data_IF_067298083651
#
_entry.id   IF_067298083651
#
_cell.length_a   1.000
_cell.length_b   1.000
_cell.length_c   1.000
_cell.angle_alpha   90.00
_cell.angle_beta   90.00
_cell.angle_gamma   90.00
#
_symmetry.space_group_name_H-M   'P 1'
#
loop_
_entity.id
_entity.type
_entity.pdbx_description
1 polymer ?
#
# COMPACT_ATOMS: atom_id res chain seq x y z
N UNK A 1 -2.76 20.98 -36.97
CA UNK A 1 -2.47 19.94 -35.08
C UNK A 1 -2.11 19.07 -34.74
N UNK A 2 -2.01 18.12 -35.53
CA UNK A 2 -1.82 16.52 -35.45
C UNK A 2 -0.24 16.28 -34.73
N UNK A 3 0.85 16.71 -34.97
CA UNK A 3 2.18 16.46 -35.02
C UNK A 3 2.24 16.44 -33.43
N UNK A 4 1.95 17.72 -32.82
CA UNK A 4 1.92 17.82 -31.36
C UNK A 4 1.06 16.08 -30.22
N UNK A 5 0.07 16.32 -30.62
CA UNK A 5 -0.63 14.95 -30.26
C UNK A 5 -0.01 13.97 -30.22
N UNK A 6 0.99 13.36 -31.58
CA UNK A 6 1.62 12.36 -31.81
C UNK A 6 3.06 12.37 -30.87
N UNK A 7 3.65 13.53 -30.74
CA UNK A 7 4.90 12.99 -30.00
C UNK A 7 4.16 12.67 -28.10
N UNK A 8 3.54 13.43 -27.88
CA UNK A 8 2.76 13.23 -26.40
C UNK A 8 2.46 12.34 -26.38
N UNK A 9 2.22 11.00 -27.46
CA UNK A 9 1.18 10.02 -27.00
C UNK A 9 2.33 8.72 -27.08
N UNK A 10 3.96 9.33 -28.31
CA UNK A 10 4.83 8.52 -27.75
C UNK A 10 5.36 8.82 -26.64
N UNK A 11 5.80 9.73 -26.33
CA UNK A 11 6.20 10.32 -24.95
C UNK A 11 5.61 9.45 -24.10
N UNK A 12 3.86 9.48 -24.04
CA UNK A 12 3.82 8.77 -23.12
C UNK A 12 3.23 7.08 -22.93
N UNK A 13 3.58 6.47 -24.12
CA UNK A 13 3.65 4.92 -24.48
C UNK A 13 5.26 4.38 -24.23
N UNK A 14 6.04 5.91 -24.54
CA UNK A 14 7.78 5.41 -24.35
C UNK A 14 8.08 5.52 -22.37
N UNK A 15 7.34 6.45 -22.15
CA UNK A 15 7.11 6.43 -20.58
C UNK A 15 6.95 5.21 -19.67
N UNK A 16 5.59 4.75 -20.59
CA UNK A 16 4.70 3.74 -19.70
C UNK A 16 5.40 2.35 -20.25
N UNK A 17 5.83 2.41 -20.99
CA UNK A 17 7.00 1.42 -21.60
C UNK A 17 8.35 0.83 -21.11
N UNK A 18 8.71 2.29 -19.99
CA UNK A 18 9.79 2.51 -19.76
C UNK A 18 9.55 1.52 -17.92
N UNK A 19 8.53 2.28 -17.93
CA UNK A 19 8.09 2.11 -16.52
C UNK A 19 7.74 0.58 -16.39
N UNK A 20 6.67 -0.38 -17.71
CA UNK A 20 7.12 -1.72 -17.52
C UNK A 20 8.36 -2.27 -17.54
N UNK A 21 8.90 -1.93 -18.50
CA UNK A 21 10.29 -2.53 -18.37
C UNK A 21 10.98 -2.58 -16.90
N UNK A 22 10.59 -1.52 -16.31
CA UNK A 22 11.66 -1.46 -14.89
C UNK A 22 11.08 -2.04 -14.04
N UNK A 23 9.47 -2.20 -14.01
CA UNK A 23 8.99 -3.51 -12.91
C UNK A 23 9.05 -4.41 -13.43
N UNK A 24 9.29 -4.97 -14.15
CA UNK A 24 9.13 -6.60 -14.86
C UNK A 24 10.94 -6.81 -14.63
N UNK A 25 11.44 -5.65 -14.76
CA UNK A 25 13.11 -6.39 -14.26
C UNK A 25 13.09 -6.50 -13.06
N UNK A 26 12.26 -5.67 -12.09
CA UNK A 26 12.81 -5.80 -11.38
C UNK A 26 12.01 -7.50 -10.18
N UNK A 27 11.00 -7.73 -11.33
CA UNK A 27 10.14 -8.78 -10.74
C UNK A 27 10.66 -10.03 -11.58
N UNK A 28 11.82 -10.19 -11.82
CA UNK A 28 12.33 -10.92 -12.32
C UNK A 28 12.58 -12.04 -11.63
N UNK A 29 12.68 -13.69 -12.27
CA UNK A 29 12.52 -14.73 -10.86
C UNK A 29 14.64 -15.22 -10.43
N UNK A 30 14.71 -15.00 -9.57
CA UNK A 30 16.28 -14.86 -8.76
C UNK A 30 16.55 -16.68 -9.35
N UNK A 31 16.42 -17.35 -10.20
CA UNK A 31 16.57 -19.18 -9.99
C UNK A 31 18.00 -19.30 -9.87
N UNK A 32 18.79 -18.78 -10.48
CA UNK A 32 20.17 -18.61 -10.51
C UNK A 32 20.85 -18.17 -8.93
N UNK A 33 19.98 -17.37 -8.17
CA UNK A 33 20.57 -16.81 -6.92
C UNK A 33 20.13 -17.96 -5.98
N UNK A 34 18.91 -18.40 -6.31
CA UNK A 34 18.17 -19.69 -5.57
C UNK A 34 19.13 -20.77 -5.86
N UNK A 35 19.74 -21.05 -6.96
CA UNK A 35 20.46 -22.05 -7.14
C UNK A 35 21.99 -22.46 -5.98
N UNK A 36 22.60 -21.33 -6.07
CA UNK A 36 23.81 -21.15 -5.91
C UNK A 36 23.68 -20.86 -4.49
N UNK A 37 22.91 -19.82 -3.50
CA UNK A 37 22.75 -19.13 -2.38
C UNK A 37 21.60 -20.27 -1.85
N UNK A 38 20.85 -20.78 -1.86
CA UNK A 38 19.91 -21.15 -1.51
C UNK A 38 18.58 -20.27 -1.44
N UNK A 39 17.06 -21.26 -1.24
CA UNK A 39 15.86 -20.35 -1.71
C UNK A 39 15.84 -19.27 -0.87
N UNK A 40 15.95 -19.40 1.01
CA UNK A 40 15.95 -18.35 1.75
C UNK A 40 16.87 -16.99 1.60
N UNK A 41 17.67 -17.44 1.36
CA UNK A 41 19.00 -16.15 0.57
C UNK A 41 18.67 -15.48 -0.05
N UNK A 42 18.16 -16.29 -1.31
CA UNK A 42 17.68 -15.62 -2.41
C UNK A 42 16.92 -14.98 -2.27
N UNK A 43 15.42 -15.15 -1.54
CA UNK A 43 14.45 -14.36 -1.49
C UNK A 43 14.55 -13.08 -0.14
N UNK A 44 15.39 -13.19 0.54
CA UNK A 44 16.22 -11.99 1.44
C UNK A 44 16.80 -10.79 0.74
N UNK A 45 17.67 -11.43 -0.30
CA UNK A 45 18.61 -10.61 -1.33
C UNK A 45 17.46 -10.13 -2.23
N UNK A 46 16.43 -11.09 -2.69
CA UNK A 46 15.81 -10.14 -3.83
C UNK A 46 14.27 -9.33 -3.06
N UNK A 47 13.72 -8.99 -1.90
CA UNK A 47 13.60 -8.59 -0.64
C UNK A 47 14.30 -7.02 -0.99
N UNK A 48 15.44 -7.21 -0.50
CA UNK A 48 16.29 -5.98 -0.15
C UNK A 48 16.55 -5.16 -1.83
N UNK A 49 16.71 -6.34 -2.67
CA UNK A 49 17.35 -5.27 -3.69
C UNK A 49 15.78 -4.83 -4.70
N UNK A 50 14.47 -5.26 -3.82
CA UNK A 50 13.17 -4.30 -4.10
C UNK A 50 13.64 -3.11 -3.48
N UNK A 51 14.22 -2.65 -1.86
CA UNK A 51 14.25 -1.94 -1.46
C UNK A 51 13.63 -2.10 -0.23
N UNK A 52 13.10 -3.19 0.28
CA UNK A 52 12.40 -3.72 1.45
C UNK A 52 13.17 -4.22 2.20
N UNK A 53 12.52 -4.69 3.77
CA UNK A 53 13.47 -5.29 4.60
C UNK A 53 12.54 -6.75 4.78
N UNK A 54 13.38 -7.22 5.50
CA UNK A 54 13.10 -8.11 6.35
C UNK A 54 13.24 -8.82 7.36
N UNK A 55 12.93 -9.61 8.39
CA UNK A 55 13.53 -9.93 9.32
C UNK A 55 13.53 -12.05 9.52
N UNK A 56 14.25 -12.67 10.03
CA UNK A 56 14.39 -13.99 10.05
C UNK A 56 13.63 -14.64 11.46
N UNK A 57 13.05 -16.19 11.56
CA UNK A 57 12.93 -16.46 12.59
C UNK A 57 13.59 -16.23 14.00
N UNK A 58 15.12 -16.16 13.45
CA UNK A 58 16.24 -16.82 15.00
C UNK A 58 16.33 -15.31 15.11
N UNK A 59 15.97 -14.42 14.50
CA UNK A 59 16.97 -13.07 14.81
C UNK A 59 15.86 -11.76 15.45
N UNK A 60 16.11 -10.71 16.34
CA UNK A 60 15.36 -10.00 16.67
C UNK A 60 15.71 -8.70 15.77
N UNK A 61 16.15 -8.67 15.14
CA UNK A 61 16.46 -7.39 13.74
C UNK A 61 16.13 -7.70 12.82
N UNK A 62 15.77 -6.72 12.04
CA UNK A 62 15.41 -6.15 10.97
C UNK A 62 16.84 -5.66 10.26
N UNK A 63 16.69 -6.56 8.62
CA UNK A 63 17.40 -6.35 7.72
C UNK A 63 16.66 -5.38 6.79
N UNK A 64 17.39 -4.38 6.35
CA UNK A 64 16.67 -3.56 5.33
C UNK A 64 17.80 -2.89 4.87
N UNK A 65 17.64 -2.11 3.20
CA UNK A 65 18.08 -1.44 2.36
C UNK A 65 18.43 -0.37 2.85
N UNK A 66 19.63 0.72 2.88
CA UNK A 66 19.23 2.29 3.22
C UNK A 66 18.52 2.84 1.97
N UNK A 67 18.69 4.03 2.06
CA UNK A 67 17.65 5.03 1.21
C UNK A 67 18.66 5.35 -0.02
N UNK A 68 19.59 4.78 -0.13
CA UNK A 68 20.68 4.47 -2.03
C UNK A 68 20.75 3.09 -1.78
N UNK A 69 19.83 2.20 -1.47
CA UNK A 69 19.44 1.06 -1.96
C UNK A 69 20.59 0.15 -2.09
N UNK A 70 21.73 0.66 -1.10
CA UNK A 70 22.84 -0.63 -0.40
C UNK A 70 22.13 -0.97 0.98
N UNK A 71 22.62 -2.15 1.02
CA UNK A 71 22.11 -3.27 2.17
C UNK A 71 23.45 -4.33 2.83
N UNK A 72 23.54 -4.59 3.61
CA UNK A 72 24.40 -5.57 4.60
C UNK A 72 24.33 -6.73 4.13
N UNK A 73 25.32 -7.73 3.99
CA UNK A 73 25.56 -8.78 3.46
C UNK A 73 25.68 -9.98 4.41
N UNK A 74 25.75 -9.28 5.60
CA UNK A 74 25.80 -10.20 6.96
C UNK A 74 24.93 -11.49 7.03
N UNK A 75 23.82 -11.86 6.38
CA UNK A 75 22.55 -12.37 6.24
C UNK A 75 23.14 -13.57 5.43
N UNK A 76 24.03 -13.47 4.32
CA UNK A 76 24.64 -14.49 3.40
C UNK A 76 25.41 -15.68 4.49
N UNK A 77 25.95 -15.14 5.77
CA UNK A 77 26.12 -16.17 6.79
C UNK A 77 25.07 -16.78 7.68
N UNK A 78 24.02 -17.03 7.53
CA UNK A 78 22.70 -17.57 8.24
C UNK A 78 22.35 -18.78 6.41
N UNK A 79 22.72 -19.12 6.39
CA UNK A 79 21.89 -19.92 5.37
C UNK A 79 20.43 -20.63 5.90
N UNK A 80 20.60 -21.27 7.16
CA UNK A 80 19.31 -21.99 7.61
C UNK A 80 18.60 -21.56 8.19
N UNK A 81 18.47 -20.00 8.72
CA UNK A 81 17.54 -19.17 8.76
C UNK A 81 16.29 -19.20 7.79
N UNK A 82 15.25 -19.24 8.22
CA UNK A 82 14.02 -18.50 7.18
C UNK A 82 13.24 -17.46 7.67
N UNK A 83 12.90 -17.08 6.42
CA UNK A 83 12.18 -15.73 6.70
C UNK A 83 10.43 -15.54 7.69
N UNK A 84 10.56 -14.97 8.45
CA UNK A 84 9.12 -14.87 9.14
C UNK A 84 8.54 -13.21 9.31
N UNK A 85 9.04 -12.56 8.83
CA UNK A 85 8.36 -11.37 8.51
C UNK A 85 9.09 -10.36 7.32
N UNK A 86 8.07 -9.96 6.58
CA UNK A 86 8.65 -8.88 4.98
C UNK A 86 7.70 -7.67 5.01
N UNK A 87 8.31 -6.88 4.75
CA UNK A 87 7.77 -5.35 4.82
C UNK A 87 8.44 -4.74 3.33
N UNK A 88 7.51 -5.04 2.24
CA UNK A 88 7.31 -4.39 0.99
C UNK A 88 6.93 -3.05 0.46
N UNK A 89 6.90 -2.67 1.44
CA UNK A 89 6.04 -1.22 1.27
C UNK A 89 6.42 -0.36 0.31
N UNK A 90 5.84 0.65 -0.12
CA UNK A 90 5.98 1.32 -1.62
C UNK A 90 7.12 1.02 -2.41
N UNK A 91 7.14 -0.79 -2.45
CA UNK A 91 8.59 -0.64 -3.19
C UNK A 91 7.58 -1.28 -5.02
N UNK A 92 7.94 -1.67 -6.19
CA UNK A 92 7.91 -2.25 -7.12
C UNK A 92 6.97 -4.12 -7.04
N UNK A 93 7.40 -4.21 -6.06
CA UNK A 93 7.13 -6.12 -6.48
C UNK A 93 4.93 -6.20 -7.28
N UNK A 94 5.14 -7.08 -7.99
CA UNK A 94 3.80 -7.20 -8.18
C UNK A 94 3.75 -9.03 -8.17
N UNK A 95 2.32 -9.31 -8.77
CA UNK A 95 2.37 -11.15 -8.62
C UNK A 95 3.69 -12.31 -9.50
N UNK A 96 4.52 -11.92 -10.04
CA UNK A 96 5.80 -12.45 -11.05
C UNK A 96 6.60 -12.04 -9.89
N UNK A 97 6.97 -10.84 -9.10
CA UNK A 97 7.65 -11.06 -8.19
C UNK A 97 7.85 -12.00 -6.69
N UNK A 98 6.52 -11.84 -7.00
CA UNK A 98 6.21 -13.03 -5.50
C UNK A 98 6.72 -14.55 -5.56
N UNK A 99 6.91 -14.82 -6.93
CA UNK A 99 7.60 -16.34 -7.29
C UNK A 99 8.84 -16.17 -6.41
N UNK A 100 9.44 -15.71 -5.99
CA UNK A 100 10.87 -15.04 -5.47
C UNK A 100 10.29 -15.64 -4.02
N UNK A 101 9.34 -15.05 -3.01
CA UNK A 101 9.25 -15.20 -1.79
C UNK A 101 8.32 -16.37 -1.20
N UNK A 102 7.83 -17.23 -2.61
CA UNK A 102 6.35 -18.24 -2.11
C UNK A 102 7.17 -19.49 -1.59
N UNK A 103 8.35 -20.00 -1.58
CA UNK A 103 9.01 -20.70 -1.02
C UNK A 103 9.38 -20.60 0.55
N UNK A 104 8.90 -18.82 1.10
CA UNK A 104 8.88 -19.06 2.53
C UNK A 104 7.74 -19.87 3.37
N UNK A 105 7.85 -20.70 3.62
CA UNK A 105 6.82 -21.34 4.32
C UNK A 105 6.82 -21.02 5.72
N UNK A 106 7.22 -20.13 6.56
CA UNK A 106 7.26 -19.78 7.96
C UNK A 106 7.11 -18.40 7.99
N UNK A 107 6.45 -17.49 7.08
CA UNK A 107 6.74 -16.01 6.61
C UNK A 107 5.01 -15.97 7.61
N UNK A 108 5.06 -15.26 8.76
CA UNK A 108 4.32 -15.00 9.11
C UNK A 108 3.63 -13.97 9.36
N UNK A 109 4.40 -12.53 8.30
CA UNK A 109 3.79 -10.95 8.39
C UNK A 109 4.76 -10.47 7.05
N UNK A 110 3.53 -10.07 6.48
CA UNK A 110 3.68 -9.44 4.60
C UNK A 110 3.32 -7.62 4.68
N UNK A 111 3.91 -6.67 4.49
CA UNK A 111 3.40 -5.80 4.32
C UNK A 111 3.70 -5.43 2.94
N UNK A 112 2.40 -4.74 1.78
CA UNK A 112 2.74 -4.33 0.49
C UNK A 112 2.07 -3.22 0.59
N UNK A 113 2.00 -2.22 1.59
CA UNK A 113 1.71 -1.11 1.70
C UNK A 113 1.76 -0.37 0.69
N UNK A 114 0.95 0.34 0.26
CA UNK A 114 1.26 1.53 -1.11
C UNK A 114 1.82 0.99 -2.26
N UNK A 115 2.02 -0.36 -2.66
CA UNK A 115 2.32 -0.81 -3.81
C UNK A 115 1.29 -0.91 -5.04
N UNK A 116 1.75 0.15 -6.24
CA UNK A 116 1.10 0.40 -7.13
C UNK A 116 0.89 -1.07 -8.33
N UNK A 117 1.51 -1.80 -7.88
CA UNK A 117 1.66 -2.93 -9.08
C UNK A 117 1.12 -3.85 -8.35
N UNK A 118 0.31 -3.88 -7.32
CA UNK A 118 -0.35 -5.18 -6.50
C UNK A 118 -2.04 -5.10 -6.58
N UNK A 119 -2.29 -6.24 -6.99
CA UNK A 119 -3.50 -6.26 -8.03
C UNK A 119 -4.29 -7.55 -7.49
N UNK A 120 -5.38 -7.61 -7.88
CA UNK A 120 -6.07 -9.16 -7.42
C UNK A 120 -5.36 -10.38 -7.67
N UNK A 121 -4.20 -10.65 -8.31
CA UNK A 121 -3.50 -11.90 -8.77
C UNK A 121 -2.51 -11.87 -8.06
N UNK A 122 -2.12 -10.82 -7.21
CA UNK A 122 -1.26 -10.80 -6.41
C UNK A 122 -1.83 -11.48 -5.01
N UNK A 123 -2.41 -11.06 -4.58
CA UNK A 123 -3.81 -11.74 -3.51
C UNK A 123 -4.17 -13.32 -4.12
N UNK A 124 -4.70 -13.49 -5.20
CA UNK A 124 -5.06 -14.77 -5.07
C UNK A 124 -3.81 -15.80 -5.11
N UNK A 125 -2.23 -14.96 -5.55
CA UNK A 125 -1.01 -16.33 -5.29
C UNK A 125 -0.72 -16.41 -3.76
N UNK A 126 -0.90 -15.19 -2.48
CA UNK A 126 -1.15 -15.84 -1.13
C UNK A 126 -1.67 -16.93 -0.87
N UNK A 127 -2.55 -17.39 -1.45
CA UNK A 127 -3.09 -18.66 -0.83
C UNK A 127 -1.77 -19.91 -0.73
N UNK A 128 -0.33 -19.80 -1.20
CA UNK A 128 0.98 -20.42 -0.42
C UNK A 128 1.62 -20.30 1.11
N UNK A 129 0.60 -19.24 1.32
CA UNK A 129 1.08 -19.18 2.83
C UNK A 129 0.30 -19.12 3.62
N UNK A 130 -1.13 -19.87 3.37
CA UNK A 130 -2.52 -19.93 3.97
C UNK A 130 -2.21 -20.57 5.47
N UNK A 131 -1.26 -21.51 5.65
CA UNK A 131 -0.78 -21.95 6.85
C UNK A 131 0.09 -21.33 7.58
N UNK A 132 0.66 -20.04 7.68
CA UNK A 132 1.27 -19.45 7.96
C UNK A 132 1.21 -18.51 8.30
N UNK A 133 0.70 -17.53 7.34
CA UNK A 133 0.92 -16.03 7.41
C UNK A 133 -0.74 -15.28 8.36
N UNK A 134 -0.20 -14.61 9.30
CA UNK A 134 -0.98 -13.91 10.58
C UNK A 134 -0.88 -12.42 9.96
N UNK A 135 -0.37 -11.55 9.51
CA UNK A 135 -0.35 -10.88 9.48
C UNK A 135 0.05 -10.14 7.97
N UNK A 136 -1.11 -9.30 7.12
CA UNK A 136 -1.44 -9.25 6.11
C UNK A 136 -1.51 -7.21 6.17
N UNK A 137 -0.70 -6.22 5.30
CA UNK A 137 -0.92 -5.29 5.10
C UNK A 137 -1.28 -5.05 3.74
N UNK A 138 -2.43 -4.93 3.18
CA UNK A 138 -2.23 -4.35 1.69
C UNK A 138 -2.92 -2.87 1.30
N UNK A 139 -2.91 -1.65 2.70
CA UNK A 139 -3.54 -0.60 2.29
C UNK A 139 -2.68 0.21 1.14
N UNK A 140 -3.17 1.33 0.84
CA UNK A 140 -3.07 2.52 0.35
C UNK A 140 -2.51 1.38 -1.30
N UNK A 141 -3.10 0.08 -1.50
CA UNK A 141 -2.77 -0.24 -2.90
C UNK A 141 -3.63 0.00 -4.03
N UNK A 142 -3.62 0.34 -4.97
CA UNK A 142 -4.50 1.12 -5.76
C UNK A 142 -5.22 0.37 -7.17
N UNK A 143 -4.84 -0.97 -7.32
CA UNK A 143 -5.29 -1.87 -8.01
C UNK A 143 -5.94 -3.40 -7.62
N UNK A 144 -6.11 -3.22 -6.25
CA UNK A 144 -6.75 -4.07 -5.69
C UNK A 144 -8.34 -3.87 -5.31
N UNK A 145 -9.27 -4.49 -5.68
CA UNK A 145 -10.59 -4.64 -5.91
C UNK A 145 -10.87 -5.96 -4.86
N UNK A 146 -12.66 -5.72 -4.48
CA UNK A 146 -13.84 -6.44 -3.74
C UNK A 146 -13.13 -7.90 -4.57
N UNK A 147 -12.68 -8.27 -5.49
CA UNK A 147 -12.83 -9.56 -5.87
C UNK A 147 -11.13 -10.24 -5.75
N UNK A 148 -10.22 -9.20 -5.56
CA UNK A 148 -8.96 -9.96 -4.70
C UNK A 148 -9.11 -10.23 -3.91
N UNK A 149 -9.78 -9.26 -2.95
CA UNK A 149 -9.48 -9.49 -1.21
C UNK A 149 -10.42 -10.87 -1.18
N UNK A 150 -11.66 -11.52 -1.88
CA UNK A 150 -12.05 -12.70 -2.36
C UNK A 150 -11.41 -13.65 -2.35
N UNK A 151 -9.99 -13.34 -2.71
CA UNK A 151 -8.86 -14.52 -2.63
C UNK A 151 -8.30 -14.76 -1.50
N UNK A 152 -8.71 -14.04 -0.24
CA UNK A 152 -7.63 -14.32 1.29
C UNK A 152 -8.25 -15.18 1.93
N UNK A 153 -9.55 -15.66 1.94
CA UNK A 153 -10.19 -16.82 2.77
C UNK A 153 -9.52 -18.26 2.57
N UNK A 154 -8.23 -18.32 1.55
CA UNK A 154 -7.26 -18.79 1.46
C UNK A 154 -6.05 -19.19 3.03
N UNK A 155 -6.25 -17.75 3.53
CA UNK A 155 -5.59 -17.27 4.70
C UNK A 155 -5.99 -18.02 6.40
N UNK A 156 -6.06 -19.16 6.54
CA UNK A 156 -6.74 -19.59 7.83
C UNK A 156 -5.86 -19.25 8.47
N UNK A 157 -4.97 -18.91 9.17
CA UNK A 157 -4.15 -18.44 10.31
C UNK A 157 -4.42 -16.69 9.94
N UNK A 158 -4.53 -15.76 9.24
CA UNK A 158 -4.69 -14.60 9.32
C UNK A 158 -5.40 -13.93 10.59
N UNK A 159 -4.92 -13.34 11.06
CA UNK A 159 -5.49 -12.45 12.24
C UNK A 159 -5.56 -11.22 12.27
N UNK A 160 -4.55 -10.48 11.39
CA UNK A 160 -4.88 -9.07 11.79
C UNK A 160 -4.72 -8.73 9.53
N UNK A 161 -5.56 -7.94 9.09
CA UNK A 161 -5.64 -7.99 7.82
C UNK A 161 -6.03 -6.18 7.99
N UNK A 162 -5.07 -5.18 6.91
CA UNK A 162 -4.94 -4.09 6.90
C UNK A 162 -5.11 -3.42 5.45
N UNK A 163 -7.02 -2.88 5.30
CA UNK A 163 -7.18 -2.73 3.90
C UNK A 163 -8.03 -1.27 3.51
N UNK A 164 -7.15 -0.36 4.69
CA UNK A 164 -7.39 0.92 4.47
C UNK A 164 -6.65 1.85 2.83
N UNK A 165 -7.96 2.69 2.54
CA UNK A 165 -7.54 2.98 1.51
C UNK A 165 -7.69 2.33 -0.17
N UNK A 166 -7.96 1.41 0.01
CA UNK A 166 -8.32 0.61 -1.83
C UNK A 166 -9.30 1.48 -2.66
N UNK A 167 -8.92 2.36 -2.86
CA UNK A 167 -9.56 2.73 -3.70
C UNK A 167 -10.16 2.19 -5.19
N UNK A 168 -9.95 1.11 -5.26
CA UNK A 168 -10.81 -0.42 -5.96
C UNK A 168 -12.00 -0.59 -5.35
N UNK A 169 -11.95 -0.40 -4.43
CA UNK A 169 -13.29 -0.92 -3.13
C UNK A 169 -14.15 0.44 -3.36
N UNK A 170 -15.49 0.21 -3.33
CA UNK A 170 -16.33 1.05 -3.74
C UNK A 170 -17.27 1.38 -2.36
N UNK A 171 -17.56 0.01 -1.31
CA UNK A 171 -18.30 0.15 -0.32
C UNK A 171 -17.73 -0.19 0.81
N UNK A 172 -16.64 0.12 1.39
CA UNK A 172 -15.79 -0.40 2.52
C UNK A 172 -16.90 -1.11 3.21
N UNK A 173 -18.06 -0.95 3.67
CA UNK A 173 -18.81 -1.36 4.72
C UNK A 173 -19.32 -2.95 4.43
N UNK A 174 -19.50 -2.81 3.05
CA UNK A 174 -19.43 -4.24 2.69
C UNK A 174 -18.76 -4.88 2.27
N UNK A 175 -17.58 -4.15 2.23
CA UNK A 175 -15.84 -5.09 2.34
C UNK A 175 -15.85 -5.96 4.05
N UNK A 176 -16.02 -4.96 4.76
CA UNK A 176 -15.73 -5.31 6.17
C UNK A 176 -16.85 -6.53 6.68
N UNK A 177 -17.85 -6.27 6.31
CA UNK A 177 -19.12 -7.70 6.49
C UNK A 177 -18.53 -9.08 5.64
N UNK A 178 -18.09 -8.75 4.51
CA UNK A 178 -17.76 -10.33 3.61
C UNK A 178 -16.46 -10.99 4.12
N UNK A 179 -15.05 -9.63 4.50
CA UNK A 179 -14.26 -10.16 4.91
C UNK A 179 -14.52 -11.02 6.57
N UNK A 180 -14.98 -10.40 7.16
CA UNK A 180 -15.57 -10.90 8.64
C UNK A 180 -16.08 -11.99 8.75
N UNK A 181 -17.02 -12.35 7.34
CA UNK A 181 -17.69 -13.52 7.38
C UNK A 181 -16.74 -14.81 6.84
N UNK A 182 -15.87 -14.03 5.93
CA UNK A 182 -14.43 -15.19 5.13
C UNK A 182 -13.75 -15.66 6.41
N UNK A 183 -13.77 -14.42 6.97
CA UNK A 183 -11.79 -14.55 7.85
C UNK A 183 -12.59 -14.49 9.29
N UNK A 184 -13.35 -14.96 9.80
CA UNK A 184 -14.21 -14.88 11.10
C UNK A 184 -12.76 -14.81 12.53
N UNK A 185 -11.67 -14.97 11.91
CA UNK A 185 -10.68 -14.79 12.93
C UNK A 185 -9.62 -14.28 13.34
N UNK A 186 -9.74 -12.77 11.73
CA UNK A 186 -9.07 -12.03 11.46
C UNK A 186 -9.60 -10.43 11.63
N UNK A 187 -8.96 -9.67 12.59
CA UNK A 187 -9.54 -8.45 12.90
C UNK A 187 -8.80 -7.79 11.60
N UNK A 188 -9.67 -7.25 10.98
CA UNK A 188 -9.76 -6.13 9.56
C UNK A 188 -9.36 -4.70 10.49
N UNK A 189 -8.97 -3.96 9.59
CA UNK A 189 -8.67 -2.67 9.91
C UNK A 189 -9.16 -1.69 8.67
N UNK A 190 -9.39 -0.49 8.39
CA UNK A 190 -9.51 0.08 7.07
C UNK A 190 -10.51 0.15 6.49
N UNK A 191 -11.55 -0.51 6.65
CA UNK A 191 -13.10 -0.73 5.94
C UNK A 191 -14.17 -0.25 6.95
N UNK A 192 -13.31 1.15 7.55
CA UNK A 192 -14.49 1.94 8.08
C UNK A 192 -15.24 2.87 7.99
N UNK A 193 -16.01 3.77 7.57
CA UNK A 193 -16.63 4.89 7.16
C UNK A 193 -15.42 5.94 7.00
N UNK A 194 -15.45 5.97 5.78
CA UNK A 194 -15.13 7.95 5.56
C UNK A 194 -16.26 8.61 6.11
N UNK A 195 -16.27 8.39 8.17
CA UNK A 195 -16.52 10.06 8.22
C UNK A 195 -15.97 10.87 7.85
N UNK A 196 -16.73 11.69 6.23
CA UNK A 196 -15.96 12.57 6.03
C UNK A 196 -16.03 13.75 6.67
N UNK A 197 -14.77 14.20 6.70
CA UNK A 197 -14.19 15.38 7.88
C UNK A 197 -15.03 16.26 7.01
N UNK A 198 -16.78 16.62 7.46
CA UNK A 198 -16.84 17.77 7.29
C UNK A 198 -15.77 18.78 8.02
N UNK A 199 -14.91 19.13 7.24
CA UNK A 199 -14.49 20.28 7.71
C UNK A 199 -15.51 21.08 7.96
N UNK A 200 -15.63 21.06 8.62
CA UNK A 200 -16.51 22.79 9.26
C UNK A 200 -15.87 23.95 8.26
N UNK A 201 -16.05 23.95 7.47
CA UNK A 201 -15.57 25.37 7.22
C UNK A 201 -16.12 26.24 7.75
N UNK A 202 -15.35 27.06 9.11
CA UNK A 202 -15.26 27.87 9.26
C UNK A 202 -15.92 29.59 8.73
N UNK A 203 -16.40 29.21 7.86
CA UNK A 203 -17.50 30.16 7.01
C UNK A 203 -18.85 30.32 7.29
N UNK A 204 -19.44 30.39 8.41
CA UNK A 204 -20.55 30.78 8.68
C UNK A 204 -20.35 32.11 9.88
N UNK A 205 -19.53 32.38 9.77
CA UNK A 205 -19.42 33.67 11.20
C UNK A 205 -18.61 34.69 10.55
N UNK A 206 -19.16 35.75 9.31
CA UNK A 206 -18.71 36.62 9.11
C UNK A 206 -19.82 37.64 7.98
N UNK A 207 -20.81 37.63 8.32
CA UNK A 207 -21.92 38.43 7.96
C UNK A 207 -22.92 38.80 8.29
N UNK A 208 -22.75 38.91 10.01
CA UNK A 208 -23.83 39.57 11.01
C UNK A 208 -23.17 40.98 11.64
N UNK A 209 -21.65 40.70 11.43
CA UNK A 209 -21.16 42.05 12.12
C UNK A 209 -21.17 43.30 10.81
N UNK A 210 -21.43 43.62 9.44
CA UNK A 210 -21.24 44.58 8.75
C UNK A 210 -22.45 45.40 8.82
N UNK A 211 -23.29 44.54 9.38
CA UNK A 211 -24.61 45.49 9.00
C UNK A 211 -25.19 46.36 10.03
N UNK A 212 -24.59 45.73 11.42
CA UNK A 212 -25.13 46.59 12.31
C UNK A 212 -23.75 47.70 12.72
N UNK A 213 -22.78 47.48 11.63
CA UNK A 213 -21.81 48.54 11.84
C UNK A 213 -22.02 50.35 10.89
N UNK A 214 -22.95 49.69 9.87
CA UNK A 214 -23.24 50.78 8.47
C UNK A 214 -24.34 51.59 8.59
N UNK A 215 -25.01 50.99 10.09
CA UNK A 215 -26.01 51.32 10.40
C UNK A 215 -26.25 52.84 11.75
N UNK A 216 -24.69 52.21 12.37
CA UNK A 216 -24.64 53.41 13.88
C UNK A 216 -23.46 54.58 12.92
N UNK A 217 -23.35 54.49 11.56
CA UNK A 217 -22.60 55.48 10.97
C UNK A 217 -23.43 56.37 10.11
N UNK A 218 -24.92 56.00 10.22
CA UNK A 218 -25.38 57.03 9.06
C UNK A 218 -26.60 57.58 10.16
N UNK A 219 -27.01 57.14 11.20
CA UNK A 219 -27.45 57.91 12.50
C UNK A 219 -27.00 58.80 13.24
N UNK A 220 -25.69 59.36 13.09
CA UNK A 220 -24.30 60.26 13.50
C UNK A 220 -24.84 61.42 12.87
N UNK A 221 -24.36 61.17 11.48
CA UNK A 221 -24.94 61.98 10.66
C UNK A 221 -25.89 63.16 10.15
N UNK A 222 -27.16 62.51 10.54
CA UNK A 222 -28.51 63.09 10.30
C UNK A 222 -28.65 64.32 11.18
N UNK A 223 -27.87 63.69 12.58
CA UNK A 223 -28.02 65.01 13.88
C UNK A 223 -27.50 66.09 14.08
N UNK A 224 -26.27 65.66 13.19
CA UNK A 224 -25.36 67.46 13.27
C UNK A 224 -26.38 68.64 12.36
N UNK A 225 -26.54 68.18 11.51
CA UNK A 225 -27.16 69.44 10.60
C UNK A 225 -28.89 69.77 10.43
N UNK A 226 -29.30 69.86 11.99
CA UNK A 226 -30.32 70.74 13.04
C UNK A 226 -29.97 71.41 13.95
N UNK A 227 -29.06 72.05 13.90
CA UNK A 227 -28.60 73.28 14.86
C UNK A 227 -28.19 74.48 13.91
#
# INVERSE_FOLDING_TARGET
MNQRFYDVEVFWRWSRWLKSRRVQRKNAYFGFTQKKFGVNIAAAYYVLHLGGSFRFTDQSEWVHANSRGKFSYNFLNTPDSTIEEVDLSRTLINHNGLDNIVSQKTLRSLSVQGCPNVDDWFLARLHVFGESLQELDVSHCPRITVGGLVALQHLRKLRRLDVSSLVGVSSPSLVRILLEEMLPLCEVTGAEYDQGFVQHDSMGQLKEDTVTATKAHTDSVSAAQRR
#
